data_IF_860534792000
#
_entry.id   IF_860534792000
#
_cell.length_a   1.000
_cell.length_b   1.000
_cell.length_c   1.000
_cell.angle_alpha   90.00
_cell.angle_beta   90.00
_cell.angle_gamma   90.00
#
_symmetry.space_group_name_H-M   'P 1'
#
loop_
_entity.id
_entity.type
_entity.pdbx_description
1 polymer ?
#
# COMPACT_ATOMS: atom_id res chain seq x y z
N UNK A 1 -17.32 27.62 -25.34
CA UNK A 1 -16.81 26.26 -24.93
C UNK A 1 -17.39 25.07 -25.05
N UNK A 2 -18.36 25.41 -26.23
CA UNK A 2 -18.42 24.48 -27.47
C UNK A 2 -17.73 23.21 -28.03
N UNK A 3 -16.87 24.15 -28.40
CA UNK A 3 -15.64 23.18 -29.65
C UNK A 3 -15.17 22.30 -28.76
N UNK A 4 -14.10 22.25 -27.62
CA UNK A 4 -13.25 21.13 -27.02
C UNK A 4 -14.06 20.30 -26.57
N UNK A 5 -15.30 20.31 -26.06
CA UNK A 5 -16.62 19.19 -25.63
C UNK A 5 -17.11 18.23 -27.06
N UNK A 6 -16.95 19.04 -27.67
CA UNK A 6 -17.50 18.36 -29.05
C UNK A 6 -16.61 17.35 -29.98
N UNK A 7 -14.79 17.96 -29.92
CA UNK A 7 -14.05 17.08 -29.90
C UNK A 7 -13.69 16.31 -28.89
N UNK A 8 -13.34 16.34 -27.64
CA UNK A 8 -13.50 15.20 -26.30
C UNK A 8 -14.84 13.87 -27.01
N UNK A 9 -15.63 14.15 -27.02
CA UNK A 9 -16.51 13.35 -27.57
C UNK A 9 -15.83 12.48 -28.59
N UNK A 10 -15.83 13.20 -29.74
CA UNK A 10 -15.21 12.87 -31.42
C UNK A 10 -14.03 11.55 -31.17
N UNK A 11 -13.08 12.27 -30.18
CA UNK A 11 -11.67 11.45 -29.58
C UNK A 11 -12.51 9.93 -28.68
N UNK A 12 -13.26 10.18 -27.47
CA UNK A 12 -13.67 9.04 -27.05
C UNK A 12 -14.14 7.93 -28.36
N UNK A 13 -15.24 8.46 -29.03
CA UNK A 13 -16.06 7.31 -30.17
C UNK A 13 -14.78 6.87 -31.29
N UNK A 14 -13.95 7.47 -31.50
CA UNK A 14 -12.60 7.15 -32.41
C UNK A 14 -11.66 6.04 -31.61
N UNK A 15 -11.27 6.23 -30.17
CA UNK A 15 -10.73 5.37 -29.69
C UNK A 15 -11.37 4.24 -28.95
N UNK A 16 -12.27 4.39 -28.60
CA UNK A 16 -13.21 3.05 -28.22
C UNK A 16 -13.13 1.97 -28.43
N UNK A 17 -13.03 2.51 -30.21
CA UNK A 17 -12.79 1.18 -30.78
C UNK A 17 -11.70 -0.19 -31.05
N UNK A 18 -12.66 -1.29 -30.90
CA UNK A 18 -11.63 -2.68 -30.16
C UNK A 18 -10.80 -2.56 -30.99
N UNK A 19 -9.68 -1.98 -31.59
CA UNK A 19 -8.70 -1.83 -32.44
C UNK A 19 -8.33 -1.11 -31.71
N UNK A 20 -8.12 -0.26 -31.12
CA UNK A 20 -7.76 0.74 -30.11
C UNK A 20 -6.84 0.05 -28.75
N UNK A 21 -7.93 -0.37 -28.33
CA UNK A 21 -7.34 -1.25 -26.84
C UNK A 21 -6.34 -1.24 -26.03
N UNK A 22 -5.79 -2.32 -27.30
CA UNK A 22 -4.48 -2.97 -26.53
C UNK A 22 -2.98 -1.72 -26.59
N UNK A 23 -3.30 -1.36 -27.79
CA UNK A 23 -2.40 0.18 -27.98
C UNK A 23 -2.38 1.19 -27.15
N UNK A 24 -3.60 1.39 -26.55
CA UNK A 24 -3.62 2.45 -25.28
C UNK A 24 -3.54 1.74 -24.42
N UNK A 25 -3.45 0.62 -23.88
CA UNK A 25 -3.18 -0.08 -22.96
C UNK A 25 -2.04 -0.41 -22.12
N UNK A 26 -1.54 -0.38 -23.90
CA UNK A 26 0.39 -0.93 -23.91
C UNK A 26 1.12 0.76 -23.49
N UNK A 27 0.40 1.76 -24.24
CA UNK A 27 0.89 3.21 -24.04
C UNK A 27 0.72 3.51 -22.20
N UNK A 28 -0.45 3.53 -21.73
CA UNK A 28 -0.84 3.76 -20.22
C UNK A 28 0.30 3.05 -19.67
N UNK A 29 0.29 2.09 -20.10
CA UNK A 29 1.49 1.14 -18.83
C UNK A 29 2.53 1.69 -18.87
N UNK A 30 2.99 2.25 -20.03
CA UNK A 30 4.39 2.89 -20.29
C UNK A 30 4.42 4.08 -19.80
N UNK A 31 3.59 5.10 -19.88
CA UNK A 31 3.61 6.08 -19.20
C UNK A 31 3.64 5.89 -17.57
N UNK A 32 2.52 5.12 -17.17
CA UNK A 32 2.62 4.54 -15.48
C UNK A 32 4.25 4.43 -15.50
N UNK A 33 4.64 3.92 -15.56
CA UNK A 33 6.03 3.30 -15.48
C UNK A 33 7.19 4.61 -15.41
N UNK A 34 6.97 5.41 -16.57
CA UNK A 34 8.06 6.32 -16.62
C UNK A 34 7.72 7.81 -15.80
N UNK A 35 6.82 8.41 -16.00
CA UNK A 35 6.01 9.52 -15.54
C UNK A 35 6.00 10.29 -16.20
N UNK A 36 6.26 10.21 -17.72
CA UNK A 36 6.77 11.07 -18.77
C UNK A 36 6.29 10.46 -20.52
N UNK A 37 5.99 11.36 -20.69
CA UNK A 37 5.75 11.14 -22.46
C UNK A 37 7.18 10.99 -22.85
N UNK A 38 7.45 9.79 -22.79
CA UNK A 38 8.55 9.16 -23.39
C UNK A 38 8.59 7.54 -23.66
N UNK A 39 9.96 6.84 -24.39
CA UNK A 39 9.70 5.05 -24.08
C UNK A 39 9.03 4.96 -25.35
N UNK A 40 8.86 3.90 -25.26
CA UNK A 40 8.31 2.98 -26.32
C UNK A 40 6.70 2.25 -25.81
N UNK A 41 5.89 2.10 -26.41
CA UNK A 41 4.96 0.99 -25.87
C UNK A 41 4.77 -0.48 -27.27
N UNK A 42 4.79 -1.36 -26.91
CA UNK A 42 5.15 -2.39 -27.67
C UNK A 42 3.87 -3.51 -28.28
N UNK A 43 2.82 -3.55 -28.90
CA UNK A 43 2.15 -4.36 -29.32
C UNK A 43 2.47 -5.62 -30.27
N UNK A 44 2.35 -7.03 -29.33
CA UNK A 44 3.00 -7.94 -30.54
C UNK A 44 1.88 -8.63 -31.40
N UNK A 45 1.83 -9.02 -32.38
CA UNK A 45 1.23 -9.77 -33.01
C UNK A 45 -0.23 -9.59 -33.12
N UNK A 46 -0.32 -7.98 -33.60
CA UNK A 46 -1.47 -7.07 -33.74
C UNK A 46 -2.49 -8.40 -34.84
N UNK A 47 -3.54 -7.63 -34.55
CA UNK A 47 -4.72 -8.40 -34.97
C UNK A 47 -5.42 -7.83 -36.48
N UNK A 48 -5.89 -8.02 -37.16
CA UNK A 48 -6.19 -7.71 -38.54
C UNK A 48 -6.84 -6.02 -38.18
N UNK A 49 -7.69 -5.97 -37.08
CA UNK A 49 -8.69 -4.54 -36.27
C UNK A 49 -7.80 -3.48 -35.83
N UNK A 50 -6.79 -4.15 -35.22
CA UNK A 50 -5.95 -3.57 -34.45
C UNK A 50 -4.88 -2.93 -35.65
N UNK A 51 -4.68 -4.07 -36.53
CA UNK A 51 -3.28 -3.32 -37.73
C UNK A 51 -4.19 -2.17 -38.47
N UNK A 52 -5.50 -2.36 -38.67
CA UNK A 52 -6.26 -1.55 -39.81
C UNK A 52 -6.43 0.12 -39.16
N UNK A 53 -6.70 -0.14 -37.36
CA UNK A 53 -6.36 0.76 -36.52
C UNK A 53 -5.41 1.40 -36.22
N UNK A 54 -3.96 1.02 -36.07
CA UNK A 54 -3.31 1.70 -35.44
C UNK A 54 -2.27 2.15 -37.14
N UNK A 55 -2.56 1.90 -38.22
CA UNK A 55 -2.17 1.64 -39.53
C UNK A 55 -3.22 2.99 -39.78
N UNK A 56 -4.59 3.35 -39.74
CA UNK A 56 -5.20 4.65 -39.90
C UNK A 56 -4.70 5.43 -39.36
N UNK A 57 -4.67 5.68 -38.32
CA UNK A 57 -3.72 6.60 -37.26
C UNK A 57 -2.88 7.20 -37.22
N UNK A 58 -1.31 6.36 -37.63
CA UNK A 58 -0.43 7.11 -37.93
C UNK A 58 0.32 7.00 -39.12
N UNK A 59 -1.03 6.62 -40.30
CA UNK A 59 -0.52 6.50 -41.78
C UNK A 59 0.56 5.25 -42.15
N UNK A 60 0.64 4.29 -40.83
CA UNK A 60 1.54 3.42 -41.37
C UNK A 60 1.03 2.11 -42.52
N UNK A 61 1.83 1.32 -42.43
CA UNK A 61 1.41 0.12 -43.44
C UNK A 61 2.28 -1.21 -42.25
N UNK A 62 0.55 -1.57 -41.66
CA UNK A 62 0.84 -2.49 -40.68
C UNK A 62 0.20 -3.56 -40.68
N UNK A 63 0.52 -4.97 -40.30
CA UNK A 63 0.01 -6.65 -41.37
C UNK A 63 -0.28 -7.14 -40.08
N UNK A 64 -1.59 -8.07 -40.46
CA UNK A 64 -1.83 -9.18 -38.83
C UNK A 64 -0.29 -9.70 -38.92
N UNK A 65 -0.17 -9.99 -37.38
CA UNK A 65 0.70 -10.62 -36.80
C UNK A 65 2.37 -10.22 -36.95
N UNK A 66 2.29 -8.51 -37.05
CA UNK A 66 3.01 -7.84 -36.94
C UNK A 66 3.72 -7.25 -35.50
N UNK A 67 4.58 -7.04 -35.18
CA UNK A 67 5.00 -6.38 -33.57
C UNK A 67 4.90 -5.12 -34.14
N UNK A 68 4.41 -3.95 -33.10
CA UNK A 68 4.28 -2.53 -33.81
C UNK A 68 4.92 -1.75 -32.29
N UNK A 69 5.79 -1.14 -32.71
CA UNK A 69 6.80 -0.30 -31.45
C UNK A 69 6.36 1.45 -31.86
N UNK A 70 5.67 1.59 -30.83
CA UNK A 70 5.01 3.30 -30.89
C UNK A 70 5.62 3.96 -29.75
N UNK A 71 6.14 4.99 -30.50
CA UNK A 71 7.35 5.80 -29.70
C UNK A 71 5.95 7.18 -28.79
N UNK A 72 5.85 6.55 -27.61
CA UNK A 72 4.91 7.79 -26.63
C UNK A 72 4.89 9.52 -27.39
N UNK A 73 6.16 9.91 -27.53
CA UNK A 73 6.34 11.20 -27.57
C UNK A 73 5.58 11.13 -29.32
N UNK A 74 5.76 10.55 -30.19
CA UNK A 74 5.06 10.46 -31.41
C UNK A 74 3.57 10.17 -31.49
N UNK A 75 3.01 9.60 -30.49
CA UNK A 75 1.93 9.08 -30.52
C UNK A 75 1.21 10.25 -29.60
N UNK A 76 1.33 11.37 -28.87
CA UNK A 76 1.45 12.61 -28.19
C UNK A 76 1.07 13.45 -29.04
N UNK A 77 2.04 13.43 -30.31
CA UNK A 77 2.38 14.43 -31.41
C UNK A 77 1.30 14.72 -32.52
N UNK A 78 0.95 13.26 -32.28
CA UNK A 78 0.01 12.96 -33.75
C UNK A 78 -1.48 13.33 -33.51
N UNK A 79 -1.68 12.92 -31.87
CA UNK A 79 -2.85 13.13 -30.95
C UNK A 79 -2.81 14.40 -31.10
N UNK A 80 -2.20 15.36 -30.77
CA UNK A 80 -2.23 17.09 -30.79
C UNK A 80 -2.34 17.57 -32.48
N UNK A 81 -2.12 16.78 -33.04
CA UNK A 81 -1.93 17.52 -34.80
C UNK A 81 -3.68 17.01 -35.43
N UNK A 82 -4.30 15.86 -34.72
CA UNK A 82 -5.28 15.29 -35.13
C UNK A 82 -6.26 16.69 -35.03
N UNK A 83 -7.29 16.32 -35.64
CA UNK A 83 -8.77 17.12 -35.14
C UNK A 83 -9.33 16.85 -33.55
N UNK A 84 -8.82 15.90 -32.93
CA UNK A 84 -9.14 16.29 -31.81
C UNK A 84 -8.48 17.10 -31.00
N UNK A 85 -7.06 17.15 -31.44
CA UNK A 85 -6.01 18.39 -30.63
C UNK A 85 -5.84 18.32 -28.82
N UNK A 86 -6.40 16.93 -28.75
CA UNK A 86 -6.31 16.42 -27.34
C UNK A 86 -4.45 15.93 -26.92
N UNK A 87 -3.87 15.79 -25.81
CA UNK A 87 -2.94 15.26 -25.51
C UNK A 87 -3.34 13.63 -24.74
N UNK A 88 -2.40 13.11 -24.12
CA UNK A 88 -2.73 11.46 -23.96
C UNK A 88 -2.77 11.13 -22.42
N UNK A 89 -2.94 12.16 -21.85
CA UNK A 89 -3.62 12.49 -20.65
C UNK A 89 -4.24 12.78 -20.29
N UNK A 90 -4.97 13.60 -21.56
CA UNK A 90 -6.49 14.14 -21.43
C UNK A 90 -7.36 13.03 -22.26
N UNK A 91 -6.72 12.51 -23.13
CA UNK A 91 -7.66 11.21 -23.74
C UNK A 91 -7.88 10.33 -23.07
N UNK A 92 -6.72 9.73 -21.88
CA UNK A 92 -7.13 8.36 -20.92
C UNK A 92 -8.13 8.91 -19.75
N UNK A 93 -7.93 10.55 -19.24
CA UNK A 93 -9.00 10.72 -18.49
C UNK A 93 -10.22 10.74 -19.48
N UNK A 94 -10.63 11.05 -20.59
CA UNK A 94 -12.27 10.83 -21.32
C UNK A 94 -12.38 9.81 -21.20
N UNK A 95 -11.45 8.91 -21.82
CA UNK A 95 -11.95 7.43 -21.77
C UNK A 95 -12.05 6.79 -20.40
N UNK A 96 -11.69 6.89 -19.44
CA UNK A 96 -11.20 5.88 -18.02
C UNK A 96 -12.25 6.51 -17.14
N UNK A 97 -12.41 8.06 -17.44
CA UNK A 97 -12.99 8.69 -16.22
C UNK A 97 -12.57 9.51 -14.99
N UNK A 98 -11.01 8.93 -15.32
CA UNK A 98 -10.00 8.61 -13.86
C UNK A 98 -8.70 9.67 -14.46
N UNK A 99 -7.76 9.95 -13.49
CA UNK A 99 -6.30 10.47 -13.72
C UNK A 99 -5.94 9.57 -14.47
N UNK A 100 -4.77 10.26 -15.18
CA UNK A 100 -4.34 8.87 -15.68
C UNK A 100 -2.75 8.98 -14.20
N UNK A 101 -2.57 8.43 -13.28
CA UNK A 101 -1.94 8.36 -12.47
C UNK A 101 -0.04 7.50 -12.58
N UNK A 102 0.76 8.21 -12.47
CA UNK A 102 2.40 7.53 -12.51
C UNK A 102 2.68 6.57 -11.21
N UNK A 103 3.24 5.74 -11.29
CA UNK A 103 3.34 4.99 -10.06
C UNK A 103 3.44 5.42 -8.47
N UNK A 104 4.19 6.19 -8.73
CA UNK A 104 5.20 7.08 -7.18
C UNK A 104 3.66 8.04 -7.45
N UNK A 105 2.91 8.88 -7.70
CA UNK A 105 1.40 9.56 -7.52
C UNK A 105 0.45 8.61 -6.98
N UNK A 106 0.33 7.12 -7.60
CA UNK A 106 -0.17 6.50 -7.20
C UNK A 106 0.30 5.70 -5.86
N UNK A 107 1.45 5.51 -5.62
CA UNK A 107 1.76 5.23 -4.41
C UNK A 107 1.67 6.59 -3.41
N UNK A 108 2.29 7.78 -3.49
CA UNK A 108 1.94 8.66 -2.47
C UNK A 108 0.37 8.77 -2.13
N UNK A 109 -0.54 8.69 -3.06
CA UNK A 109 -1.96 8.71 -3.10
C UNK A 109 -2.22 7.37 -1.98
N UNK A 110 -2.24 6.08 -2.22
CA UNK A 110 -1.72 5.34 -0.91
C UNK A 110 -1.11 5.18 0.29
N UNK A 111 -0.13 6.20 0.55
CA UNK A 111 0.58 6.00 1.71
C UNK A 111 -0.18 7.44 2.32
N UNK A 112 -0.52 8.30 1.32
CA UNK A 112 -1.69 9.46 1.81
C UNK A 112 -2.80 8.69 2.81
N UNK A 113 -3.55 8.11 1.90
CA UNK A 113 -4.61 7.00 2.85
C UNK A 113 -4.59 6.23 3.98
N UNK A 114 -3.31 5.52 3.73
CA UNK A 114 -2.45 4.46 4.62
C UNK A 114 -3.26 5.35 5.71
N UNK A 115 -2.12 6.75 5.90
CA UNK A 115 -1.74 7.69 7.11
C UNK A 115 -3.09 8.26 7.79
N UNK A 116 -3.78 8.83 6.97
CA UNK A 116 -5.00 9.07 7.64
C UNK A 116 -6.15 7.73 8.46
N UNK A 117 -5.65 6.39 7.77
CA UNK A 117 -6.20 5.82 8.33
C UNK A 117 -5.43 5.00 9.54
N UNK A 118 -4.36 5.82 9.74
CA UNK A 118 -3.79 5.18 10.85
C UNK A 118 -4.05 6.28 12.05
N UNK A 119 -4.63 7.98 11.55
CA UNK A 119 -4.96 9.06 12.57
C UNK A 119 -6.54 8.74 13.07
N UNK A 120 -7.00 7.80 11.54
CA UNK A 120 -8.43 6.94 12.57
C UNK A 120 -8.27 6.78 13.70
N UNK A 121 -7.22 5.43 13.68
CA UNK A 121 -7.35 4.56 15.03
C UNK A 121 -6.78 5.59 15.86
N UNK A 122 -5.98 6.41 15.96
CA UNK A 122 -5.10 7.03 17.10
C UNK A 122 -6.03 7.88 17.70
N UNK A 123 -7.10 8.82 16.86
CA UNK A 123 -8.28 9.30 17.06
C UNK A 123 -9.19 8.51 17.69
N UNK A 124 -9.64 7.21 17.27
CA UNK A 124 -10.43 6.06 18.09
C UNK A 124 -9.55 5.42 19.43
N UNK A 125 -8.51 5.79 19.54
CA UNK A 125 -8.13 5.28 20.88
C UNK A 125 -7.94 6.35 21.81
N UNK A 126 -8.23 7.41 21.79
CA UNK A 126 -8.48 8.64 22.78
C UNK A 126 -7.33 9.23 23.04
N UNK A 127 -6.99 10.06 24.16
CA UNK A 127 -5.82 10.39 24.49
C UNK A 127 -4.86 10.14 25.52
N UNK A 128 -5.83 9.37 26.59
CA UNK A 128 -5.22 8.14 27.50
C UNK A 128 -5.42 7.25 27.09
N UNK A 129 -3.86 6.63 26.56
CA UNK A 129 -3.74 5.33 25.68
C UNK A 129 -2.37 5.18 26.77
N UNK A 130 -3.08 3.64 27.02
CA UNK A 130 -1.01 2.56 27.56
C UNK A 130 -0.08 2.84 26.47
N UNK A 131 1.08 2.48 27.11
CA UNK A 131 2.48 2.68 26.33
C UNK A 131 2.54 2.06 25.80
N UNK A 132 1.49 0.65 25.29
CA UNK A 132 1.42 -0.70 24.79
C UNK A 132 0.95 -0.21 23.78
N UNK A 133 -0.35 0.85 23.54
CA UNK A 133 -0.89 1.23 22.62
C UNK A 133 -0.15 1.94 21.74
N UNK A 134 0.70 3.19 22.38
CA UNK A 134 1.55 4.06 22.28
C UNK A 134 2.68 3.51 20.68
N UNK A 135 3.30 2.44 21.79
CA UNK A 135 4.28 1.87 20.97
C UNK A 135 3.77 0.85 20.15
N UNK A 136 2.77 0.58 19.88
CA UNK A 136 2.03 -0.78 18.74
C UNK A 136 1.90 0.35 17.43
N UNK A 137 0.94 1.78 17.83
CA UNK A 137 0.64 3.01 16.73
C UNK A 137 2.13 3.15 16.03
N UNK A 138 3.49 3.46 16.87
CA UNK A 138 4.41 3.78 16.52
C UNK A 138 4.84 2.71 15.37
N UNK A 139 5.01 1.97 15.32
CA UNK A 139 5.09 0.64 14.80
C UNK A 139 4.67 0.46 13.25
N UNK A 140 3.08 0.85 13.62
CA UNK A 140 2.20 0.96 12.37
C UNK A 140 2.66 1.94 11.27
N UNK A 141 3.08 2.75 11.87
CA UNK A 141 3.46 4.12 11.35
C UNK A 141 5.11 4.02 10.77
N UNK A 142 6.01 2.91 11.30
CA UNK A 142 7.26 3.07 11.16
C UNK A 142 7.08 1.67 9.70
N UNK A 143 6.03 0.79 10.05
CA UNK A 143 5.88 -0.46 9.06
C UNK A 143 6.91 -1.82 9.64
N UNK A 144 6.75 -2.47 8.92
CA UNK A 144 7.74 -3.19 9.42
C UNK A 144 7.31 -4.85 10.15
N UNK A 145 6.28 -4.89 10.89
CA UNK A 145 5.64 -5.86 11.98
C UNK A 145 4.83 -6.75 11.02
N UNK A 146 4.73 -7.66 11.82
CA UNK A 146 3.54 -8.55 11.50
C UNK A 146 2.16 -8.16 10.81
N UNK A 147 1.64 -7.65 12.72
CA UNK A 147 0.57 -6.62 13.07
C UNK A 147 0.74 -5.09 12.26
N UNK A 148 1.59 -4.62 10.98
CA UNK A 148 0.95 -3.86 10.38
C UNK A 148 0.83 -4.63 8.89
N UNK A 149 1.49 -5.35 8.28
CA UNK A 149 1.16 -6.48 7.26
C UNK A 149 -0.12 -7.13 7.45
N UNK A 150 -0.75 -7.25 8.69
CA UNK A 150 -2.28 -7.60 8.40
C UNK A 150 -3.23 -6.52 8.52
N UNK A 151 -2.84 -5.68 8.70
CA UNK A 151 -3.57 -4.37 9.11
C UNK A 151 -3.73 -3.80 7.47
N UNK A 152 -2.57 -4.21 6.90
CA UNK A 152 -2.63 -3.15 5.99
C UNK A 152 -3.20 -3.99 5.00
N UNK A 153 -2.91 -5.28 4.88
CA UNK A 153 -3.55 -6.05 3.83
C UNK A 153 -5.64 -6.03 4.14
N UNK A 154 -5.66 -5.84 5.27
CA UNK A 154 -7.27 -5.96 5.25
C UNK A 154 -7.84 -3.97 5.03
N UNK A 155 -6.47 -2.73 5.39
CA UNK A 155 -7.54 -2.12 4.81
C UNK A 155 -7.43 -1.97 3.46
N UNK A 156 -6.44 -2.46 2.47
CA UNK A 156 -6.82 -2.60 1.07
C UNK A 156 -7.75 -3.61 0.70
N UNK A 157 -8.37 -4.56 1.45
CA UNK A 157 -9.34 -5.40 1.06
C UNK A 157 -10.87 -4.84 1.81
N UNK A 158 -10.84 -4.57 2.83
CA UNK A 158 -12.04 -4.06 3.41
C UNK A 158 -11.62 -3.20 4.82
N UNK A 159 -11.70 -1.84 4.60
CA UNK A 159 -11.32 -0.40 5.66
C UNK A 159 -12.30 -0.51 6.51
N UNK A 160 -13.27 -0.68 6.59
CA UNK A 160 -14.37 -1.12 7.55
C UNK A 160 -13.87 -2.22 8.72
N UNK A 161 -14.19 -3.24 8.27
CA UNK A 161 -13.16 -4.26 8.72
C UNK A 161 -11.87 -4.53 9.21
N UNK A 162 -10.77 -3.26 8.60
CA UNK A 162 -9.39 -2.90 9.04
C UNK A 162 -9.66 -1.98 10.46
N UNK A 163 -10.45 -1.24 10.88
CA UNK A 163 -10.52 -0.03 11.39
C UNK A 163 -11.16 -0.96 13.07
N UNK A 164 -12.27 -1.73 12.62
CA UNK A 164 -12.98 -2.35 13.08
C UNK A 164 -11.90 -3.15 14.06
N UNK A 165 -11.31 -4.13 13.65
CA UNK A 165 -10.31 -4.60 13.51
C UNK A 165 -9.08 -4.17 14.65
N UNK A 166 -8.72 -2.81 14.07
CA UNK A 166 -7.35 -2.27 15.05
C UNK A 166 -8.23 -1.79 15.93
N UNK A 167 -9.42 -1.50 16.41
CA UNK A 167 -10.24 -1.21 17.36
C UNK A 167 -10.33 -1.82 18.49
N UNK A 168 -10.22 -3.69 18.03
CA UNK A 168 -10.21 -4.84 18.94
C UNK A 168 -8.70 -4.99 19.17
N UNK A 169 -7.74 -4.56 18.92
CA UNK A 169 -6.60 -4.97 19.33
C UNK A 169 -6.04 -4.00 20.43
N UNK A 170 -6.54 -2.44 19.87
CA UNK A 170 -6.65 -1.27 21.16
C UNK A 170 -7.18 -1.73 22.05
N UNK A 171 -7.88 -1.69 22.36
CA UNK A 171 -8.74 -2.22 23.53
C UNK A 171 -8.70 -3.94 24.56
N UNK A 172 -8.05 -4.26 23.42
CA UNK A 172 -6.90 -5.38 24.16
C UNK A 172 -5.65 -5.43 24.82
N UNK A 173 -4.68 -3.97 24.36
CA UNK A 173 -4.00 -3.75 24.65
C UNK A 173 -4.22 -2.80 26.16
N UNK A 174 -4.96 -2.05 25.81
CA UNK A 174 -5.63 -1.10 26.75
C UNK A 174 -6.35 -2.23 28.36
N UNK A 175 -6.81 -2.82 28.15
CA UNK A 175 -6.98 -4.05 29.08
C UNK A 175 -6.15 -4.89 29.64
N UNK A 176 -5.12 -5.35 28.79
CA UNK A 176 -3.98 -5.96 29.09
C UNK A 176 -2.86 -5.40 29.79
N UNK A 177 -2.48 -3.87 29.58
CA UNK A 177 -1.48 -3.20 29.94
C UNK A 177 -2.11 -1.86 30.41
N UNK A 178 -3.17 -1.03 30.31
CA UNK A 178 -3.58 -0.08 30.37
C UNK A 178 -4.14 0.39 32.31
N UNK A 179 -4.13 -0.80 32.65
CA UNK A 179 -4.41 -0.70 34.32
C UNK A 179 -3.37 -0.71 35.14
N UNK A 180 -2.69 0.40 35.69
CA UNK A 180 -1.95 0.33 36.69
C UNK A 180 -1.74 -0.62 37.71
N UNK A 181 -2.01 -1.59 37.50
CA UNK A 181 -2.39 -2.56 38.47
C UNK A 181 -0.97 -3.32 38.86
N UNK A 182 -0.11 -2.71 39.97
CA UNK A 182 0.77 -3.65 40.14
C UNK A 182 -0.21 -5.13 41.12
N UNK A 183 0.24 -5.85 40.17
CA UNK A 183 -0.67 -6.98 41.14
C UNK A 183 -0.59 -8.31 39.71
N UNK A 184 -0.37 -9.34 40.25
CA UNK A 184 -0.66 -10.06 39.04
C UNK A 184 -1.29 -10.39 38.40
N UNK A 185 -1.96 -10.01 37.36
CA UNK A 185 -3.41 -9.82 36.17
C UNK A 185 -3.67 -11.49 36.40
N UNK A 186 -4.94 -11.68 37.17
CA UNK A 186 -6.03 -12.82 37.15
C UNK A 186 -5.74 -12.94 35.70
N UNK A 187 -5.61 -14.75 35.41
CA UNK A 187 -5.64 -15.30 34.68
C UNK A 187 -6.67 -15.23 33.75
N UNK A 188 -7.09 -14.72 32.74
CA UNK A 188 -7.87 -14.40 31.45
C UNK A 188 -7.70 -15.16 30.75
N UNK A 189 -9.16 -16.04 30.48
CA UNK A 189 -9.34 -16.98 29.33
C UNK A 189 -9.17 -16.00 27.77
N UNK A 190 -8.95 -16.69 27.24
CA UNK A 190 -9.09 -15.97 25.71
C UNK A 190 -10.42 -15.49 24.98
N UNK A 191 -11.44 -16.65 25.48
CA UNK A 191 -12.88 -16.22 24.93
C UNK A 191 -13.28 -15.38 25.54
N UNK A 192 -12.71 -15.29 27.27
CA UNK A 192 -13.88 -14.13 27.87
C UNK A 192 -13.26 -13.00 27.56
N UNK A 193 -11.75 -13.00 27.49
CA UNK A 193 -11.36 -11.42 26.85
C UNK A 193 -11.61 -11.06 25.40
N UNK A 194 -11.77 -11.59 24.79
CA UNK A 194 -12.51 -11.62 23.33
C UNK A 194 -13.95 -11.16 23.17
N UNK A 195 -14.62 -11.79 24.17
CA UNK A 195 -16.02 -11.47 23.80
C UNK A 195 -16.54 -9.86 25.15
N UNK A 196 -15.21 -9.82 25.85
CA UNK A 196 -15.01 -8.46 26.73
C UNK A 196 -14.69 -7.03 25.91
N UNK A 197 -13.82 -7.38 24.80
CA UNK A 197 -13.31 -6.24 23.65
C UNK A 197 -14.30 -6.18 22.68
N UNK A 198 -14.63 -7.29 22.67
CA UNK A 198 -15.38 -7.21 20.82
C UNK A 198 -17.16 -7.63 21.06
N UNK A 199 -17.23 -8.06 22.17
CA UNK A 199 -18.61 -8.67 21.98
C UNK A 199 -18.86 -10.05 21.37
N UNK A 200 -17.80 -10.59 21.13
CA UNK A 200 -17.40 -11.94 20.60
C UNK A 200 -16.55 -12.35 21.09
N UNK A 201 -16.75 -14.32 21.34
CA UNK A 201 -15.70 -14.93 22.45
C UNK A 201 -14.68 -15.30 21.06
N UNK A 202 -14.73 -15.36 19.99
CA UNK A 202 -13.98 -16.14 19.02
C UNK A 202 -13.04 -14.73 18.31
N UNK A 203 -13.41 -13.55 18.64
CA UNK A 203 -12.58 -12.67 18.03
C UNK A 203 -10.61 -12.29 17.66
N UNK A 204 -10.67 -12.74 18.95
CA UNK A 204 -9.20 -13.18 19.14
C UNK A 204 -8.59 -14.60 18.98
N UNK A 205 -8.90 -15.22 18.09
CA UNK A 205 -8.52 -16.85 17.96
C UNK A 205 -7.46 -16.46 16.68
N UNK A 206 -6.37 -17.26 16.90
CA UNK A 206 -5.32 -17.31 16.24
C UNK A 206 -5.41 -16.79 14.23
N UNK A 207 -6.59 -17.57 14.00
CA UNK A 207 -7.26 -17.44 12.38
C UNK A 207 -7.77 -15.99 12.27
N UNK A 208 -8.12 -15.53 13.19
CA UNK A 208 -8.83 -14.24 13.15
C UNK A 208 -7.70 -13.13 13.31
N UNK A 209 -8.04 -12.68 12.08
CA UNK A 209 -7.30 -11.03 11.89
C UNK A 209 -6.63 -10.23 13.39
N UNK A 210 -7.60 -9.78 14.13
CA UNK A 210 -7.35 -9.40 15.46
C UNK A 210 -6.42 -10.15 16.14
N UNK A 211 -6.70 -11.21 16.61
CA UNK A 211 -5.69 -12.51 17.31
C UNK A 211 -4.33 -12.65 16.17
N UNK A 212 -4.69 -12.70 15.38
CA UNK A 212 -2.94 -12.54 14.98
C UNK A 212 -2.22 -11.40 14.95
N UNK A 213 -2.61 -10.15 14.90
CA UNK A 213 -1.99 -8.94 14.97
C UNK A 213 -1.51 -9.36 16.44
N UNK A 214 -2.32 -9.43 17.60
CA UNK A 214 -2.35 -9.57 19.35
C UNK A 214 -0.87 -10.49 19.19
N UNK A 215 -1.27 -12.04 18.80
CA UNK A 215 0.29 -12.79 18.85
C UNK A 215 1.33 -12.26 18.09
N UNK A 216 1.38 -11.03 17.20
CA UNK A 216 2.67 -10.72 16.78
C UNK A 216 3.04 -9.56 17.74
N UNK A 217 2.32 -8.95 18.48
CA UNK A 217 2.33 -7.50 19.45
C UNK A 217 3.26 -8.74 20.32
N UNK A 218 2.64 -9.61 21.30
CA UNK A 218 2.76 -10.15 22.37
C UNK A 218 4.01 -10.97 22.27
N UNK A 219 4.68 -11.38 21.30
CA UNK A 219 5.81 -12.11 20.52
C UNK A 219 6.65 -11.23 20.87
N UNK A 220 6.57 -9.75 20.01
CA UNK A 220 7.61 -9.02 19.75
C UNK A 220 8.08 -8.76 21.29
N UNK A 221 7.15 -8.08 22.17
CA UNK A 221 7.13 -7.60 23.32
C UNK A 221 7.92 -8.72 24.10
N UNK A 222 7.53 -10.01 24.23
CA UNK A 222 8.49 -10.92 24.70
C UNK A 222 10.18 -11.61 24.67
N UNK A 223 10.39 -11.27 23.03
CA UNK A 223 11.23 -11.27 22.56
C UNK A 223 12.21 -9.81 22.71
N UNK A 224 11.45 -8.82 23.09
CA UNK A 224 12.08 -7.67 23.46
C UNK A 224 12.61 -7.28 25.05
N UNK A 225 12.00 -7.94 25.75
CA UNK A 225 12.60 -8.13 27.45
C UNK A 225 13.87 -8.87 27.22
N UNK A 226 13.59 -9.87 26.40
CA UNK A 226 14.89 -11.06 26.74
C UNK A 226 16.11 -10.48 26.25
N UNK A 227 16.13 -9.24 25.52
CA UNK A 227 17.56 -8.58 24.99
C UNK A 227 17.52 -7.50 26.31
N UNK A 228 17.29 -7.23 26.71
CA UNK A 228 17.21 -5.69 28.39
C UNK A 228 18.09 -6.70 29.43
N UNK A 229 17.86 -8.02 29.64
CA UNK A 229 18.20 -8.79 30.93
C UNK A 229 20.07 -8.95 30.52
N UNK A 230 20.12 -9.03 29.06
CA UNK A 230 21.48 -9.80 29.10
C UNK A 230 22.98 -8.75 29.14
N UNK A 231 22.28 -7.65 29.38
CA UNK A 231 23.29 -6.64 29.49
C UNK A 231 24.17 -5.97 30.73
N UNK A 232 23.84 -6.18 31.75
CA UNK A 232 24.34 -6.28 33.12
C UNK A 232 24.93 -7.77 33.84
N UNK A 233 26.04 -7.76 33.41
CA UNK A 233 26.78 -9.18 33.94
C UNK A 233 28.47 -9.22 33.41
N UNK A 234 29.20 -8.52 33.07
CA UNK A 234 30.50 -8.11 33.12
C UNK A 234 31.17 -6.65 34.03
N UNK A 235 31.41 -7.12 35.13
CA UNK A 235 32.15 -6.49 36.17
C UNK A 235 33.25 -7.28 36.84
N UNK A 236 34.17 -6.69 36.00
CA UNK A 236 35.48 -7.00 37.31
C UNK A 236 35.61 -8.27 37.66
N UNK A 237 37.07 -9.29 37.09
CA UNK A 237 38.05 -9.49 38.02
C UNK A 237 39.02 -9.24 37.76
N UNK A 238 39.67 -8.18 38.59
CA UNK A 238 40.91 -7.44 38.97
C UNK A 238 41.72 -8.74 39.44
N UNK A 239 42.41 -9.30 38.42
CA UNK A 239 43.51 -10.18 39.29
C UNK A 239 44.76 -9.40 39.56
N UNK A 240 44.98 -8.84 40.68
CA UNK A 240 45.64 -8.82 41.74
C UNK A 240 47.37 -9.63 41.54
N UNK A 241 48.12 -9.66 41.60
CA UNK A 241 49.19 -10.65 41.74
C UNK A 241 50.22 -9.64 41.67
N UNK A 242 51.27 -9.35 42.23
CA UNK A 242 52.37 -8.83 42.67
C UNK A 242 53.33 -9.68 43.29
N UNK A 243 54.41 -8.92 42.80
CA UNK A 243 55.66 -9.41 43.57
C UNK A 243 56.63 -10.35 42.98
N UNK A 244 57.73 -10.54 42.95
CA UNK A 244 58.95 -10.53 43.34
C UNK A 244 59.86 -10.65 42.07
N UNK A 245 60.88 -9.84 42.35
CA UNK A 245 62.03 -10.05 43.01
C UNK A 245 63.59 -10.98 42.52
N UNK A 246 64.66 -9.77 42.20
CA UNK A 246 65.82 -10.31 42.29
C UNK A 246 66.73 -11.34 41.30
N UNK A 247 67.24 -10.90 40.31
CA UNK A 247 68.52 -10.55 40.61
C UNK A 247 69.17 -9.96 39.31
#
# INVERSE_FOLDING_TARGET
MSGTESAGRRAVAYFQRPGYRRMLRAIWRKYEALGRIGGRAVVENVTEEESEAIGSFFGWNVRPGDTVTIPLALFEEELRASAFAIGLVELYRLLESEPLLTRSERRLLQDGEWRRFLLDIRNSAGDRRSPAVDEWLSDLETGGTASCRVLRDLFHTDRDLALLTAGIVVRTLEFLFGGGRQGASPEIRLPVLAARVSGDAHALDVHQPAGRMLLSILREKIHGENHGDSAFGEEEATDDTGSGTLA
#
